data_IF_519434437080
#
_entry.id   IF_519434437080
#
_cell.length_a   1.000
_cell.length_b   1.000
_cell.length_c   1.000
_cell.angle_alpha   90.00
_cell.angle_beta   90.00
_cell.angle_gamma   90.00
#
_symmetry.space_group_name_H-M   'P 1'
#
loop_
_entity.id
_entity.type
_entity.pdbx_description
1 polymer ?
#
# COMPACT_ATOMS: atom_id res chain seq x y z
N UNK A 1 17.19 10.01 -0.59
CA UNK A 1 17.09 10.49 -1.62
C UNK A 1 17.18 12.24 -2.08
N UNK A 2 16.12 12.36 -1.10
CA UNK A 2 16.54 14.30 -1.56
C UNK A 2 17.06 14.90 -0.76
N UNK A 3 17.97 14.16 0.63
CA UNK A 3 19.35 15.08 1.54
C UNK A 3 20.44 14.38 0.64
N UNK A 4 20.29 13.64 0.06
CA UNK A 4 21.69 13.16 -1.07
C UNK A 4 21.33 14.02 -2.57
N UNK A 5 20.13 14.54 -3.13
CA UNK A 5 20.14 15.16 -4.23
C UNK A 5 19.73 14.23 -5.43
N UNK A 6 19.54 12.96 -5.14
CA UNK A 6 19.10 12.03 -5.84
C UNK A 6 18.01 12.33 -6.54
N UNK A 7 17.22 12.71 -5.12
CA UNK A 7 15.52 13.18 -5.62
C UNK A 7 15.05 14.78 -5.77
N UNK A 8 14.55 15.19 -6.34
CA UNK A 8 14.22 16.37 -6.38
C UNK A 8 12.59 16.48 -6.12
N UNK A 9 12.25 16.76 -4.81
CA UNK A 9 10.47 16.65 -4.69
C UNK A 9 9.99 18.36 -5.31
N UNK A 10 10.64 19.06 -5.44
CA UNK A 10 10.17 20.10 -6.50
C UNK A 10 9.98 19.91 -8.12
N UNK A 11 10.45 18.53 -8.51
CA UNK A 11 10.17 18.30 -10.45
C UNK A 11 9.26 17.24 -10.27
N UNK A 12 8.34 17.54 -11.27
CA UNK A 12 6.88 16.30 -11.57
C UNK A 12 7.88 15.41 -12.02
N UNK A 13 8.60 15.78 -12.74
CA UNK A 13 9.11 14.34 -13.41
C UNK A 13 10.06 13.23 -12.50
N UNK A 14 10.40 13.87 -11.32
CA UNK A 14 11.20 12.98 -10.68
C UNK A 14 10.55 12.38 -9.77
N UNK A 15 9.14 12.84 -9.15
CA UNK A 15 7.80 12.23 -8.61
C UNK A 15 7.12 11.30 -9.27
N UNK A 16 6.99 11.92 -10.78
CA UNK A 16 6.55 10.70 -10.95
C UNK A 16 7.14 9.08 -11.63
N UNK A 17 8.10 9.75 -12.07
CA UNK A 17 8.92 8.67 -11.85
C UNK A 17 9.49 7.94 -10.84
N UNK A 18 9.80 8.02 -9.92
CA UNK A 18 9.32 8.02 -8.25
C UNK A 18 8.10 6.62 -7.91
N UNK A 19 6.88 7.18 -8.12
CA UNK A 19 5.56 6.66 -8.57
C UNK A 19 5.90 5.43 -9.61
N UNK A 20 6.61 5.27 -10.82
CA UNK A 20 6.53 4.26 -11.68
C UNK A 20 7.58 3.85 -11.16
N UNK A 21 8.25 3.77 -10.51
CA UNK A 21 9.34 2.80 -9.95
C UNK A 21 8.94 1.89 -8.86
N UNK A 22 8.45 3.20 -8.04
CA UNK A 22 8.27 2.40 -6.85
C UNK A 22 6.81 1.34 -6.57
N UNK A 23 6.18 2.27 -6.74
CA UNK A 23 4.53 1.64 -6.34
C UNK A 23 4.46 0.31 -7.14
N UNK A 24 4.99 -0.45 -7.87
CA UNK A 24 4.78 -2.00 -8.62
C UNK A 24 5.60 -2.78 -7.63
N UNK A 25 6.65 -1.78 -7.12
CA UNK A 25 7.74 -2.92 -6.44
C UNK A 25 7.02 -2.96 -4.69
N UNK A 26 6.00 -2.14 -4.47
CA UNK A 26 5.36 -1.91 -2.67
C UNK A 26 4.49 -2.69 -3.01
N UNK A 27 3.61 -2.90 -4.40
CA UNK A 27 2.32 -3.45 -4.09
C UNK A 27 2.72 -4.77 -4.24
N UNK A 28 4.14 -5.71 -5.22
CA UNK A 28 4.49 -6.85 -5.10
C UNK A 28 4.77 -7.14 -3.66
N UNK A 29 6.14 -6.27 -2.77
CA UNK A 29 5.90 -6.95 -1.58
C UNK A 29 4.90 -6.55 -0.55
N UNK A 30 3.76 -6.63 -1.11
CA UNK A 30 2.85 -6.42 -0.05
C UNK A 30 1.63 -7.63 -0.73
N UNK A 31 2.08 -8.13 -1.29
CA UNK A 31 1.33 -9.40 -2.23
C UNK A 31 2.10 -10.51 -1.49
N UNK A 32 3.42 -10.60 -1.37
CA UNK A 32 4.35 -11.65 -1.10
C UNK A 32 4.14 -11.62 0.64
N UNK A 33 4.02 -10.12 1.54
CA UNK A 33 3.97 -10.76 2.27
C UNK A 33 2.83 -10.83 2.86
N UNK A 34 1.37 -10.76 2.32
CA UNK A 34 0.18 -11.14 2.09
C UNK A 34 0.08 -12.52 2.09
N UNK A 35 0.51 -13.31 1.19
CA UNK A 35 0.85 -14.43 0.86
C UNK A 35 1.46 -15.16 1.82
N UNK A 36 2.36 -14.58 2.49
CA UNK A 36 3.49 -15.24 3.38
C UNK A 36 2.67 -15.45 4.86
N UNK A 37 2.13 -14.33 5.57
CA UNK A 37 1.56 -14.21 6.80
C UNK A 37 0.31 -15.08 6.55
N UNK A 38 -0.44 -15.08 4.91
CA UNK A 38 -1.49 -15.50 5.70
C UNK A 38 -1.24 -17.41 5.70
N UNK A 39 -0.14 -17.90 5.08
CA UNK A 39 0.40 -19.29 5.15
C UNK A 39 1.08 -19.53 6.43
N UNK A 40 1.74 -18.73 6.74
CA UNK A 40 2.65 -19.68 8.31
C UNK A 40 1.83 -19.82 8.94
N UNK A 41 2.38 -20.87 9.73
CA UNK A 41 2.00 -21.44 10.78
C UNK A 41 1.63 -20.27 11.99
N UNK A 42 0.87 -20.71 12.76
CA UNK A 42 0.68 -19.15 14.25
C UNK A 42 1.28 -20.91 15.18
N UNK A 43 2.22 -20.61 16.45
CA UNK A 43 2.68 -21.37 17.01
C UNK A 43 1.63 -21.73 18.46
N UNK A 44 0.83 -20.50 18.79
CA UNK A 44 -0.04 -20.64 19.47
C UNK A 44 -1.42 -21.18 19.07
N UNK A 45 -1.31 -21.23 17.66
CA UNK A 45 -3.38 -21.63 17.27
C UNK A 45 -3.19 -23.56 16.47
N UNK A 46 -2.34 -24.34 17.37
CA UNK A 46 -2.09 -25.66 16.91
C UNK A 46 -1.41 -25.59 15.97
N UNK A 47 -0.68 -24.76 15.88
CA UNK A 47 -0.07 -24.61 14.41
C UNK A 47 -0.09 -24.53 13.22
N UNK A 48 -1.66 -24.38 13.33
CA UNK A 48 -2.44 -24.07 12.09
C UNK A 48 -2.06 -22.27 11.25
N UNK A 49 -1.90 -22.14 10.15
CA UNK A 49 -1.45 -20.70 9.08
C UNK A 49 -3.11 -20.10 9.80
N UNK A 50 -3.17 -18.29 9.52
CA UNK A 50 -4.07 -18.03 9.69
C UNK A 50 -5.11 -17.99 8.97
N UNK A 51 -4.93 -18.44 7.20
CA UNK A 51 -5.90 -19.21 6.22
C UNK A 51 -6.69 -20.65 6.78
N UNK A 52 -5.84 -21.10 7.41
CA UNK A 52 -6.78 -22.28 8.26
C UNK A 52 -7.20 -22.07 9.49
N UNK A 53 -6.99 -21.17 10.17
CA UNK A 53 -7.98 -20.72 11.23
C UNK A 53 -9.14 -20.23 10.26
N UNK A 54 -8.75 -19.18 9.56
CA UNK A 54 -10.21 -18.72 8.69
C UNK A 54 -11.03 -19.68 8.25
N UNK A 55 -10.48 -20.42 7.51
CA UNK A 55 -11.53 -21.57 6.93
C UNK A 55 -11.96 -22.93 7.80
N UNK A 56 -11.71 -23.09 9.25
CA UNK A 56 -12.21 -24.01 10.33
C UNK A 56 -13.09 -23.24 10.80
N UNK A 57 -12.67 -21.78 10.88
CA UNK A 57 -13.90 -21.40 11.92
C UNK A 57 -14.91 -20.45 10.82
N UNK A 58 -14.73 -20.41 8.92
CA UNK A 58 -16.24 -20.32 8.44
C UNK A 58 -16.96 -22.02 8.36
N UNK A 59 -16.23 -23.06 8.73
CA UNK A 59 -16.88 -24.09 8.54
C UNK A 59 -17.62 -24.77 9.50
N UNK A 60 -17.51 -24.49 10.78
CA UNK A 60 -18.56 -23.90 11.97
C UNK A 60 -20.05 -23.84 11.66
N UNK A 61 -20.85 -24.48 12.24
CA UNK A 61 -22.44 -24.37 11.58
C UNK A 61 -22.88 -23.39 12.39
N UNK A 62 -22.21 -23.06 13.92
CA UNK A 62 -22.86 -21.88 14.74
C UNK A 62 -22.23 -20.66 14.15
N UNK A 63 -20.81 -20.26 13.08
CA UNK A 63 -20.45 -19.18 13.20
C UNK A 63 -21.65 -18.26 12.26
N UNK A 64 -21.72 -17.49 12.94
CA UNK A 64 -22.71 -16.08 12.75
C UNK A 64 -22.48 -15.68 11.07
N UNK A 65 -20.51 -15.79 10.63
CA UNK A 65 -20.43 -14.70 9.68
C UNK A 65 -21.00 -15.68 8.25
N UNK A 66 -20.27 -16.84 8.50
CA UNK A 66 -20.73 -18.05 7.55
C UNK A 66 -22.26 -18.08 7.23
N UNK A 67 -23.13 -17.91 8.17
CA UNK A 67 -24.75 -17.65 8.10
C UNK A 67 -25.87 -17.06 7.96
N UNK A 68 -24.61 -15.51 7.22
CA UNK A 68 -24.93 -14.13 6.99
C UNK A 68 -25.73 -13.75 8.28
N UNK A 69 -25.27 -13.69 9.35
CA UNK A 69 -25.91 -13.81 10.64
C UNK A 69 -25.53 -11.81 11.21
N UNK A 70 -24.09 -12.04 10.28
CA UNK A 70 -23.27 -10.05 10.67
C UNK A 70 -22.98 -9.32 9.75
N UNK A 71 -23.99 -9.35 8.64
CA UNK A 71 -24.26 -8.64 6.83
C UNK A 71 -24.35 -7.32 7.39
N UNK A 72 -25.22 -6.65 8.92
CA UNK A 72 -25.66 -5.35 9.27
C UNK A 72 -24.48 -4.65 9.43
N UNK A 73 -24.41 -3.67 8.26
CA UNK A 73 -23.67 -2.32 8.41
C UNK A 73 -23.82 -2.06 10.19
N UNK A 74 -22.66 -2.00 10.85
CA UNK A 74 -22.47 -1.36 12.10
C UNK A 74 -22.98 -0.11 12.39
N UNK A 75 -24.07 0.16 13.26
CA UNK A 75 -24.85 1.07 13.20
C UNK A 75 -23.76 2.70 13.28
N UNK A 76 -22.68 2.09 13.27
CA UNK A 76 -21.75 3.66 13.60
C UNK A 76 -20.98 3.88 12.79
N UNK A 77 -20.96 3.13 11.67
CA UNK A 77 -19.83 3.10 10.19
C UNK A 77 -19.41 4.40 10.24
N UNK A 78 -20.77 5.40 9.96
CA UNK A 78 -20.29 6.75 9.69
C UNK A 78 -19.12 7.55 11.30
N UNK A 79 -19.63 6.80 11.97
CA UNK A 79 -18.41 7.76 13.52
C UNK A 79 -17.61 6.84 13.45
N UNK A 80 -16.89 5.60 12.76
CA UNK A 80 -15.96 4.72 12.84
C UNK A 80 -14.43 5.58 12.56
N UNK A 81 -13.95 5.86 13.24
CA UNK A 81 -12.23 6.26 13.65
C UNK A 81 -12.71 8.14 14.15
N UNK A 82 -13.76 8.03 14.31
CA UNK A 82 -14.27 9.57 14.92
C UNK A 82 -13.25 9.54 16.57
N UNK A 83 -12.96 10.30 17.07
CA UNK A 83 -12.55 10.28 18.84
C UNK A 83 -13.55 11.77 18.78
N UNK A 84 -14.35 11.59 20.08
CA UNK A 84 -14.61 12.73 20.42
C UNK A 84 -14.00 13.25 21.48
N UNK A 85 -12.73 12.48 22.33
CA UNK A 85 -12.40 12.74 23.12
C UNK A 85 -10.53 13.05 22.55
N UNK A 86 -10.80 12.61 21.18
CA UNK A 86 -9.29 12.88 20.49
C UNK A 86 -8.55 14.30 21.03
N UNK A 87 -7.21 14.69 20.54
CA UNK A 87 -6.72 15.99 20.63
C UNK A 87 -7.81 16.34 19.19
N UNK A 88 -8.23 17.46 19.28
CA UNK A 88 -8.12 18.43 18.38
C UNK A 88 -7.33 18.61 17.52
N UNK A 89 -7.37 18.63 16.03
CA UNK A 89 -6.35 18.90 15.42
C UNK A 89 -5.54 20.44 15.63
N UNK A 90 -4.61 19.95 16.05
CA UNK A 90 -3.89 21.31 16.42
C UNK A 90 -4.87 22.85 15.11
N UNK A 91 -4.90 23.92 15.75
CA UNK A 91 -5.96 25.01 15.20
C UNK A 91 -5.01 25.47 13.59
N UNK A 92 -3.88 25.13 13.64
CA UNK A 92 -3.28 25.21 12.14
C UNK A 92 -3.62 24.09 11.36
N UNK A 93 -4.18 25.20 10.39
CA UNK A 93 -4.43 24.20 9.09
C UNK A 93 -2.81 23.23 7.97
N UNK A 94 -3.28 22.45 8.91
CA UNK A 94 -1.70 21.55 8.48
C UNK A 94 -2.41 20.26 7.73
N UNK A 95 -3.50 20.63 7.07
CA UNK A 95 -3.83 20.02 5.73
C UNK A 95 -2.75 20.20 5.08
N UNK A 96 -2.12 18.82 4.14
CA UNK A 96 -1.14 19.12 3.06
C UNK A 96 -2.22 19.23 1.93
N UNK A 97 -2.05 20.13 1.19
CA UNK A 97 -2.64 20.29 0.28
C UNK A 97 -1.27 19.53 -1.10
N UNK A 98 -1.96 18.67 -1.64
CA UNK A 98 -1.21 18.11 -2.42
C UNK A 98 -1.90 18.52 -3.81
N UNK A 99 -0.81 19.33 -4.49
CA UNK A 99 -1.23 19.62 -5.73
C UNK A 99 -1.35 18.18 -6.46
N UNK A 100 -2.04 18.24 -7.64
CA UNK A 100 -2.15 17.17 -8.62
C UNK A 100 -0.73 17.62 -9.80
N UNK A 101 -0.07 16.66 -10.14
CA UNK A 101 1.28 16.37 -11.00
C UNK A 101 0.35 16.39 -12.57
N UNK A 102 0.31 17.66 -12.85
CA UNK A 102 -0.05 17.88 -14.43
C UNK A 102 0.85 17.72 -15.28
N UNK A 103 1.40 17.13 -15.57
CA UNK A 103 2.51 16.29 -16.50
C UNK A 103 2.32 16.09 -18.26
N UNK A 104 0.99 16.87 -18.52
CA UNK A 104 0.64 17.07 -20.10
C UNK A 104 0.73 15.69 -20.57
N UNK A 105 1.47 14.63 -21.30
CA UNK A 105 1.84 13.94 -22.19
C UNK A 105 1.66 12.81 -21.11
N UNK A 106 1.24 11.94 -19.57
CA UNK A 106 1.69 11.50 -18.60
C UNK A 106 2.10 9.95 -19.58
N UNK A 107 1.50 9.66 -20.33
CA UNK A 107 1.57 8.59 -21.31
C UNK A 107 2.83 7.72 -22.01
N UNK A 108 3.24 9.16 -22.32
CA UNK A 108 4.92 8.91 -23.25
C UNK A 108 5.28 9.07 -22.41
N UNK A 109 5.73 9.66 -21.50
CA UNK A 109 7.10 9.99 -20.48
C UNK A 109 6.82 8.30 -19.63
N UNK A 110 5.41 7.50 -19.21
CA UNK A 110 5.30 6.28 -18.53
C UNK A 110 5.87 5.11 -19.77
N UNK A 111 5.50 5.43 -20.88
CA UNK A 111 6.11 4.22 -21.84
C UNK A 111 7.53 4.74 -22.73
N UNK A 112 8.07 5.74 -21.82
CA UNK A 112 9.54 6.16 -22.61
C UNK A 112 10.01 5.40 -21.07
N UNK A 113 9.89 5.81 -19.87
CA UNK A 113 10.68 5.28 -18.68
C UNK A 113 10.79 3.54 -19.06
N UNK A 114 8.93 3.60 -19.00
CA UNK A 114 8.75 1.66 -19.05
C UNK A 114 9.77 1.10 -20.71
N UNK A 115 10.18 1.43 -21.04
CA UNK A 115 11.26 0.85 -22.51
C UNK A 115 12.63 0.91 -21.98
N UNK A 116 12.92 1.61 -20.94
CA UNK A 116 14.13 1.76 -20.44
C UNK A 116 14.36 0.59 -19.43
N UNK A 117 13.78 0.62 -18.30
CA UNK A 117 13.81 0.03 -17.12
C UNK A 117 12.49 -0.58 -17.06
N UNK A 118 12.56 -2.32 -16.53
CA UNK A 118 11.69 -2.67 -15.56
C UNK A 118 11.47 -2.39 -14.19
N UNK A 119 10.38 -1.95 -13.58
CA UNK A 119 10.50 -1.63 -12.16
C UNK A 119 10.05 -2.85 -11.46
N UNK A 120 9.95 -3.98 -12.00
CA UNK A 120 9.76 -5.01 -11.26
C UNK A 120 11.48 -6.01 -11.22
N UNK A 121 12.46 -5.19 -12.09
CA UNK A 121 13.58 -6.40 -11.23
C UNK A 121 14.03 -6.55 -9.94
N UNK A 122 14.89 -6.73 -10.05
CA UNK A 122 15.79 -7.02 -8.80
C UNK A 122 16.40 -5.72 -8.79
N UNK A 123 16.12 -5.44 -7.39
CA UNK A 123 17.25 -3.85 -7.31
C UNK A 123 18.26 -4.37 -6.37
N UNK A 124 19.44 -3.88 -6.70
CA UNK A 124 20.71 -3.71 -5.14
C UNK A 124 20.71 -2.72 -4.74
N UNK A 125 19.70 -2.00 -4.68
CA UNK A 125 19.68 -0.77 -3.59
C UNK A 125 18.13 -0.42 -3.40
N UNK A 126 16.81 -1.14 -3.23
CA UNK A 126 15.31 -0.78 -2.82
C UNK A 126 15.06 -0.02 -3.77
N UNK A 127 15.42 -0.26 -5.17
CA UNK A 127 14.56 0.88 -6.16
C UNK A 127 15.23 1.83 -6.40
N UNK A 128 16.23 2.05 -5.71
CA UNK A 128 17.51 3.63 -6.15
C UNK A 128 18.32 3.52 -7.12
N UNK A 129 18.85 2.14 -7.61
CA UNK A 129 19.56 2.08 -9.04
C UNK A 129 18.54 2.24 -10.14
N UNK A 130 16.98 1.37 -10.19
CA UNK A 130 16.29 1.37 -10.25
C UNK A 130 15.74 2.69 -10.89
N UNK A 131 15.28 3.51 -9.81
CA UNK A 131 14.92 5.04 -9.92
C UNK A 131 16.01 5.73 -11.25
N UNK A 132 17.43 5.64 -10.62
CA UNK A 132 18.47 6.54 -10.71
C UNK A 132 18.85 6.28 -12.38
N UNK A 133 18.25 4.76 -12.95
CA UNK A 133 18.34 4.37 -14.54
C UNK A 133 17.05 5.27 -15.36
N UNK A 134 16.02 5.21 -14.53
CA UNK A 134 14.82 5.34 -15.30
C UNK A 134 15.21 7.28 -15.17
N UNK A 135 15.56 8.12 -14.69
CA UNK A 135 15.82 9.44 -14.76
C UNK A 135 16.71 9.92 -16.32
#
# INVERSE_FOLDING_TARGET
>A
MELSGILNADDPVHLFTLHLVFLPGINRALCQFTEAFNHHNVRTERNWSPYQTWLNGMMQHDNPLSNGEIDEEPYDFEYYGNDPYGPTPLDSDNNVAVEEIDLGENYLLQSFVLKRVDPLRESSHVGIDIFQEAL
#
